data_IF_834396035337
#
_entry.id   IF_834396035337
#
_cell.length_a   1.000
_cell.length_b   1.000
_cell.length_c   1.000
_cell.angle_alpha   90.00
_cell.angle_beta   90.00
_cell.angle_gamma   90.00
#
_symmetry.space_group_name_H-M   'P 1'
#
loop_
_entity.id
_entity.type
_entity.pdbx_description
1 polymer ?
#
# COMPACT_ATOMS: atom_id res chain seq x y z
N UNK A 1 -14.83 -12.37 1.53
CA UNK A 1 -13.85 -12.73 2.44
C UNK A 1 -12.61 -11.87 3.12
N UNK A 2 -11.78 -11.18 1.98
CA UNK A 2 -10.75 -10.31 2.52
C UNK A 2 -11.26 -8.77 3.42
N UNK A 3 -12.45 -8.26 2.77
CA UNK A 3 -12.56 -7.19 2.83
C UNK A 3 -13.40 -6.68 4.08
N UNK A 4 -14.17 -7.88 4.60
CA UNK A 4 -14.03 -8.33 6.25
C UNK A 4 -13.07 -8.24 6.93
N UNK A 5 -12.49 -9.24 7.04
CA UNK A 5 -10.94 -8.65 7.37
C UNK A 5 -10.30 -7.78 7.53
N UNK A 6 -10.41 -6.98 6.56
CA UNK A 6 -10.21 -5.77 6.66
C UNK A 6 -10.87 -4.85 7.42
N UNK A 7 -11.69 -5.15 7.62
CA UNK A 7 -12.60 -4.15 8.64
C UNK A 7 -12.40 -4.23 9.82
N UNK A 8 -12.32 -5.84 10.01
CA UNK A 8 -12.28 -6.70 11.61
C UNK A 8 -10.91 -5.56 12.11
N UNK A 9 -9.67 -6.04 11.07
CA UNK A 9 -8.82 -5.31 11.25
C UNK A 9 -8.44 -3.98 11.95
N UNK A 10 -9.36 -2.59 10.79
CA UNK A 10 -9.66 -1.88 11.32
C UNK A 10 -10.17 -1.58 12.54
N UNK A 11 -11.04 -2.48 12.89
CA UNK A 11 -11.92 -1.83 14.60
C UNK A 11 -11.20 -2.72 15.15
N UNK A 12 -9.52 -3.50 15.03
CA UNK A 12 -8.85 -3.75 15.99
C UNK A 12 -8.12 -2.51 16.52
N UNK A 13 -7.56 -1.97 15.45
CA UNK A 13 -6.52 -1.45 15.38
C UNK A 13 -6.33 0.09 15.02
N UNK A 14 -7.62 0.18 14.78
CA UNK A 14 -7.80 1.91 14.17
C UNK A 14 -7.59 2.31 12.81
N UNK A 15 -8.48 2.89 12.45
CA UNK A 15 -8.32 3.19 10.83
C UNK A 15 -7.00 3.67 10.50
N UNK A 16 -6.17 4.57 11.39
CA UNK A 16 -5.30 5.05 11.09
C UNK A 16 -3.84 4.30 11.01
N UNK A 17 -4.06 3.64 11.54
CA UNK A 17 -2.94 2.18 11.84
C UNK A 17 -3.06 1.32 10.67
N UNK A 18 -4.37 0.73 10.98
CA UNK A 18 -4.92 0.08 9.38
C UNK A 18 -4.53 0.48 8.21
N UNK A 19 -4.62 1.82 7.62
CA UNK A 19 -4.50 2.49 6.31
C UNK A 19 -2.70 2.43 6.23
N UNK A 20 -1.71 2.60 7.38
CA UNK A 20 -0.68 1.94 7.31
C UNK A 20 -0.35 0.46 6.71
N UNK A 21 -1.07 0.05 7.63
CA UNK A 21 -0.80 -1.43 7.18
C UNK A 21 -1.12 -1.69 5.60
N UNK A 22 -2.45 -1.35 5.50
CA UNK A 22 -2.78 -1.22 4.30
C UNK A 22 -1.87 -0.69 2.50
N UNK A 23 -1.30 -0.03 3.35
CA UNK A 23 0.08 0.29 2.04
C UNK A 23 0.63 -0.14 1.85
N UNK A 24 1.19 -1.13 2.51
CA UNK A 24 1.94 -2.07 2.17
C UNK A 24 1.70 -2.99 1.43
N UNK A 25 0.24 -3.19 0.81
CA UNK A 25 -0.70 -4.25 -0.06
C UNK A 25 0.04 -3.97 -1.40
N UNK A 26 -0.11 -2.49 -1.87
CA UNK A 26 0.66 -2.31 -3.33
C UNK A 26 2.42 -2.87 -3.63
N UNK A 27 3.42 -2.77 -2.41
CA UNK A 27 4.44 -3.35 -2.28
C UNK A 27 4.17 -4.58 -2.22
N UNK A 28 3.52 -5.21 -1.72
CA UNK A 28 3.64 -6.82 -1.51
C UNK A 28 3.10 -7.30 -2.90
N UNK A 29 1.78 -6.76 -3.36
CA UNK A 29 1.47 -7.20 -5.20
C UNK A 29 2.61 -6.85 -5.84
N UNK A 30 2.94 -5.59 -5.95
CA UNK A 30 4.34 -5.80 -7.12
C UNK A 30 5.39 -6.44 -7.51
N UNK A 31 5.61 -7.06 -6.13
CA UNK A 31 6.90 -8.19 -5.85
C UNK A 31 6.36 -9.44 -5.88
N UNK A 32 5.22 -9.75 -5.27
CA UNK A 32 4.40 -10.82 -5.75
C UNK A 32 4.29 -11.32 -7.11
N UNK A 33 3.98 -10.00 -7.92
CA UNK A 33 3.58 -10.26 -9.25
C UNK A 33 5.63 -10.53 -10.27
N UNK A 34 6.07 -10.25 -9.70
CA UNK A 34 7.76 -10.10 -9.93
C UNK A 34 7.68 -11.62 -9.90
N UNK A 35 7.34 -12.20 -9.14
CA UNK A 35 7.99 -13.58 -8.38
C UNK A 35 7.20 -14.71 -9.44
N UNK A 36 5.98 -14.54 -9.19
CA UNK A 36 4.77 -15.11 -9.58
C UNK A 36 4.84 -15.20 -11.22
N UNK A 37 4.46 -14.11 -11.86
CA UNK A 37 3.80 -14.37 -13.11
C UNK A 37 5.08 -14.01 -14.35
N UNK A 38 6.15 -13.91 -13.37
CA UNK A 38 7.39 -13.78 -14.33
C UNK A 38 7.57 -13.13 -15.27
N UNK A 39 6.71 -11.93 -15.28
CA UNK A 39 7.20 -10.35 -15.85
C UNK A 39 8.52 -10.05 -15.92
N UNK A 40 9.23 -9.93 -16.89
CA UNK A 40 10.03 -9.27 -16.86
C UNK A 40 10.28 -7.62 -17.12
N UNK A 41 10.82 -7.49 -15.52
CA UNK A 41 10.73 -5.91 -15.35
C UNK A 41 11.60 -5.02 -16.50
N UNK A 42 10.94 -4.75 -17.54
CA UNK A 42 11.50 -3.84 -18.39
C UNK A 42 11.19 -2.27 -17.59
N UNK A 43 12.41 -1.47 -18.26
CA UNK A 43 13.07 -0.52 -17.25
C UNK A 43 12.02 0.25 -17.13
N UNK A 44 10.81 0.79 -18.52
CA UNK A 44 9.60 1.52 -17.49
C UNK A 44 8.57 1.05 -16.83
N UNK A 45 8.69 0.13 -16.35
CA UNK A 45 7.91 -0.92 -15.33
C UNK A 45 8.40 -0.82 -14.06
N UNK A 46 9.66 -0.72 -13.85
CA UNK A 46 10.79 0.05 -12.94
C UNK A 46 10.31 1.11 -12.55
N UNK A 47 10.60 2.30 -12.96
CA UNK A 47 10.05 3.27 -13.26
C UNK A 47 9.14 4.01 -12.50
N UNK A 48 8.07 3.13 -13.22
CA UNK A 48 6.98 3.18 -12.58
C UNK A 48 5.84 2.25 -11.18
N UNK A 49 7.66 1.37 -11.14
CA UNK A 49 7.16 0.53 -9.64
C UNK A 49 7.59 1.95 -8.53
N UNK A 50 9.11 2.48 -8.90
CA UNK A 50 9.64 3.62 -8.35
C UNK A 50 8.62 4.81 -8.13
N UNK A 51 7.72 5.30 -9.18
CA UNK A 51 6.62 6.24 -9.07
C UNK A 51 5.92 5.95 -7.76
N UNK A 52 5.05 4.47 -8.38
CA UNK A 52 4.14 4.42 -7.13
C UNK A 52 4.34 4.42 -5.59
N UNK A 53 5.55 3.83 -5.81
CA UNK A 53 6.10 3.45 -4.19
C UNK A 53 6.75 4.76 -3.79
N UNK A 54 6.84 5.74 -4.46
CA UNK A 54 7.19 7.70 -3.86
C UNK A 54 5.69 7.85 -3.89
N UNK A 55 4.47 7.94 -4.96
CA UNK A 55 3.01 8.33 -4.52
C UNK A 55 2.41 7.84 -3.01
N UNK A 56 2.85 6.54 -3.05
CA UNK A 56 2.33 5.78 -1.83
C UNK A 56 3.28 6.02 -0.25
N UNK A 57 4.52 6.39 -0.59
CA UNK A 57 4.94 7.37 0.89
C UNK A 57 4.84 8.72 0.97
N UNK A 58 4.93 9.31 -0.04
CA UNK A 58 3.98 10.89 0.14
C UNK A 58 2.69 10.90 0.94
N UNK A 59 1.89 9.99 0.14
CA UNK A 59 0.62 10.08 1.17
C UNK A 59 0.61 9.13 2.56
N UNK A 60 1.13 8.75 2.70
CA UNK A 60 1.39 7.53 4.10
C UNK A 60 2.20 8.69 4.90
N UNK A 61 2.94 9.62 4.37
CA UNK A 61 3.70 10.17 5.23
C UNK A 61 2.80 11.78 5.97
N UNK A 62 1.84 11.69 4.68
CA UNK A 62 1.18 13.48 4.69
C UNK A 62 0.00 12.62 5.50
N UNK A 63 -0.47 11.31 5.32
CA UNK A 63 -1.88 11.03 6.28
C UNK A 63 -1.75 10.92 7.38
N UNK A 64 -0.78 11.25 8.14
CA UNK A 64 -0.47 11.35 9.76
C UNK A 64 -1.25 12.56 10.45
N UNK A 65 -0.86 13.77 8.93
CA UNK A 65 -1.20 15.10 8.78
C UNK A 65 -3.17 15.19 9.01
N UNK A 66 -3.65 14.37 8.22
CA UNK A 66 -5.14 14.30 7.53
C UNK A 66 -5.89 13.92 8.54
N UNK A 67 -6.09 13.02 10.00
CA UNK A 67 -6.82 12.67 10.26
C UNK A 67 -6.58 13.70 11.66
N UNK A 68 -6.14 14.20 12.07
CA UNK A 68 -5.85 15.45 12.95
C UNK A 68 -6.76 16.81 12.91
N UNK A 69 -7.63 16.90 12.14
CA UNK A 69 -8.82 18.25 12.34
C UNK A 69 -9.95 17.44 12.02
N UNK A 70 -10.57 16.85 12.06
CA UNK A 70 -12.23 16.06 11.86
C UNK A 70 -12.77 15.67 13.14
#
# INVERSE_FOLDING_TARGET
IPVVTLAIGIKMIGASRAAIVSSIGPVSTAFLAYIFLGEQMDFIQIIGMILVMAGVLVISYKGNKVQKEV
#
